data_IF_769204072616
#
_entry.id   IF_769204072616
#
_cell.length_a   1.000
_cell.length_b   1.000
_cell.length_c   1.000
_cell.angle_alpha   90.00
_cell.angle_beta   90.00
_cell.angle_gamma   90.00
#
_symmetry.space_group_name_H-M   'P 1'
#
loop_
_entity.id
_entity.type
_entity.pdbx_description
1 polymer ?
#
# COMPACT_ATOMS: atom_id res chain seq x y z
N UNK A 1 -11.54 -23.25 1.55
CA UNK A 1 -11.95 -23.13 0.74
C UNK A 1 -11.38 -22.24 -0.17
N UNK A 2 -11.66 -22.12 -1.25
CA UNK A 2 -11.20 -21.89 -2.45
C UNK A 2 -10.56 -20.22 -2.29
N UNK A 3 -9.88 -19.94 -3.05
CA UNK A 3 -8.94 -18.75 -2.73
C UNK A 3 -10.16 -18.12 -3.46
N UNK A 4 -10.56 -16.97 -2.99
CA UNK A 4 -11.37 -15.41 -3.90
C UNK A 4 -10.46 -14.96 -4.75
N UNK A 5 -10.84 -14.84 -6.35
CA UNK A 5 -10.00 -14.16 -6.91
C UNK A 5 -10.09 -12.41 -6.73
N UNK A 6 -9.22 -11.60 -6.65
CA UNK A 6 -9.19 -10.27 -5.99
C UNK A 6 -10.23 -9.76 -6.65
N UNK A 7 -10.29 -10.12 -7.98
CA UNK A 7 -11.31 -8.95 -9.01
C UNK A 7 -12.94 -9.80 -8.37
N UNK A 8 -12.79 -10.81 -7.62
CA UNK A 8 -14.58 -10.75 -7.18
C UNK A 8 -14.62 -10.65 -5.80
N UNK A 9 -13.96 -10.04 -4.67
CA UNK A 9 -14.17 -9.38 -3.69
C UNK A 9 -14.70 -8.32 -3.37
N UNK A 10 -15.63 -8.19 -2.60
CA UNK A 10 -16.46 -6.80 -2.20
C UNK A 10 -15.54 -5.37 -2.60
N UNK A 11 -15.77 -4.38 -2.34
CA UNK A 11 -15.47 -3.54 -2.27
C UNK A 11 -15.25 -3.07 -0.68
N UNK A 12 -16.07 -3.26 -0.33
CA UNK A 12 -15.97 -2.95 1.40
C UNK A 12 -15.36 -4.17 2.12
N UNK A 13 -14.86 -5.09 1.93
CA UNK A 13 -14.09 -6.31 2.25
C UNK A 13 -12.51 -6.04 1.88
N UNK A 14 -12.31 -5.90 0.90
CA UNK A 14 -11.15 -5.06 0.06
C UNK A 14 -10.65 -3.81 0.78
N UNK A 15 -11.53 -2.52 1.26
CA UNK A 15 -10.95 -1.73 1.99
C UNK A 15 -10.81 -2.24 3.41
N UNK A 16 -11.48 -3.08 4.11
CA UNK A 16 -11.11 -3.89 5.38
C UNK A 16 -9.70 -4.57 5.33
N UNK A 17 -9.25 -5.39 4.07
CA UNK A 17 -8.19 -5.85 3.74
C UNK A 17 -7.33 -4.64 4.10
N UNK A 18 -6.98 -3.68 3.25
CA UNK A 18 -6.44 -2.91 3.13
C UNK A 18 -5.86 -1.78 4.34
N UNK A 19 -6.89 -2.35 5.58
CA UNK A 19 -6.78 -1.36 6.96
C UNK A 19 -6.29 -2.02 7.57
N UNK A 20 -6.26 -3.85 7.60
CA UNK A 20 -6.10 -4.29 8.58
C UNK A 20 -4.13 -4.57 7.89
N UNK A 21 -3.91 -4.59 6.73
CA UNK A 21 -2.38 -4.18 6.63
C UNK A 21 -1.90 -3.54 6.78
N UNK A 22 -2.45 -2.15 6.45
CA UNK A 22 -1.62 -0.81 7.02
C UNK A 22 -1.66 -1.46 8.59
N UNK A 23 -2.50 -1.61 9.26
CA UNK A 23 -2.25 -1.66 10.44
C UNK A 23 -0.81 -2.72 10.73
N UNK A 24 -1.81 -3.89 10.57
CA UNK A 24 0.17 -4.65 10.46
C UNK A 24 1.54 -4.04 9.92
N UNK A 25 1.30 -3.91 9.17
CA UNK A 25 2.62 -3.18 8.08
C UNK A 25 3.47 -2.06 9.71
N UNK A 26 2.24 -0.94 10.42
CA UNK A 26 2.52 0.05 11.01
C UNK A 26 3.44 -0.86 12.52
N UNK A 27 2.92 -2.07 12.78
CA UNK A 27 3.53 -2.99 13.32
C UNK A 27 5.08 -3.57 13.03
N UNK A 28 4.86 -4.53 11.92
CA UNK A 28 6.00 -5.14 11.40
C UNK A 28 6.96 -4.02 11.00
N UNK A 29 7.12 -2.99 10.77
CA UNK A 29 7.87 -1.92 10.02
C UNK A 29 7.90 -0.69 10.51
N UNK A 30 7.70 -0.12 11.70
CA UNK A 30 7.15 0.90 12.37
C UNK A 30 7.73 1.73 11.95
N UNK A 31 9.46 2.42 11.46
CA UNK A 31 10.19 2.86 11.11
C UNK A 31 10.22 3.62 9.99
N UNK A 32 10.08 2.51 9.37
CA UNK A 32 9.51 2.70 7.10
C UNK A 32 8.00 3.40 7.60
N UNK A 33 7.34 3.29 8.24
CA UNK A 33 5.67 3.59 8.23
C UNK A 33 5.72 5.35 8.88
N UNK A 34 6.35 5.51 9.35
CA UNK A 34 6.79 6.61 10.63
C UNK A 34 7.57 7.64 9.38
N UNK A 35 8.29 7.09 8.70
CA UNK A 35 8.81 8.20 7.53
C UNK A 35 8.15 8.39 6.66
N UNK A 36 6.80 7.40 5.81
CA UNK A 36 5.92 7.39 5.13
C UNK A 36 5.28 8.56 5.35
N UNK A 37 4.67 8.75 7.10
CA UNK A 37 4.23 10.09 7.25
C UNK A 37 5.10 11.16 7.73
N UNK A 38 6.40 10.61 7.73
CA UNK A 38 6.65 12.59 7.89
C UNK A 38 7.07 12.62 6.56
N UNK A 39 7.63 12.04 5.55
CA UNK A 39 8.07 12.49 4.31
C UNK A 39 6.87 12.72 3.33
N UNK A 40 5.87 12.76 3.49
CA UNK A 40 4.28 13.06 2.43
C UNK A 40 3.62 14.07 3.47
N UNK A 41 4.15 14.00 4.67
CA UNK A 41 3.18 14.93 5.80
C UNK A 41 1.66 14.96 5.99
N UNK A 42 1.51 13.64 6.73
CA UNK A 42 -0.15 13.34 6.61
C UNK A 42 -0.12 12.76 7.79
N UNK A 43 -1.24 12.56 8.40
CA UNK A 43 -1.56 11.85 9.58
C UNK A 43 -1.64 9.80 9.02
N UNK A 44 -1.61 9.69 10.38
CA UNK A 44 -1.51 8.01 10.27
C UNK A 44 -3.30 7.49 9.55
N UNK A 45 -4.02 7.75 10.09
CA UNK A 45 -5.04 7.85 9.49
C UNK A 45 -5.64 8.11 8.13
N UNK A 46 -4.61 8.51 7.21
CA UNK A 46 -4.93 9.01 6.16
C UNK A 46 -3.61 8.57 5.07
N UNK A 47 -2.85 7.76 5.83
CA UNK A 47 -1.73 6.91 4.97
C UNK A 47 -2.49 5.04 5.19
N UNK A 48 -2.57 4.77 3.74
CA UNK A 48 -2.79 3.34 3.09
C UNK A 48 -1.79 2.37 2.82
N UNK A 49 -1.39 1.68 3.03
CA UNK A 49 -0.86 0.22 2.62
C UNK A 49 -1.51 -0.40 2.05
N UNK A 50 -1.25 -0.31 0.40
CA UNK A 50 -2.49 -0.65 -0.59
C UNK A 50 -1.91 -2.27 -0.86
N UNK A 51 -1.47 -2.55 -1.18
CA UNK A 51 -0.01 -3.65 -1.46
C UNK A 51 1.25 -3.76 -0.86
N UNK A 52 1.72 -4.90 -0.11
CA UNK A 52 2.76 -5.41 0.46
C UNK A 52 3.07 -6.56 -0.56
N UNK A 53 4.27 -6.86 -0.84
CA UNK A 53 4.82 -7.74 -1.44
C UNK A 53 6.13 -8.52 -1.24
N UNK A 54 6.55 -9.32 -0.76
CA UNK A 54 7.52 -9.95 -0.49
C UNK A 54 8.16 -10.44 -2.03
N UNK A 55 10.24 -9.98 -2.29
CA UNK A 55 10.69 -10.47 -2.72
C UNK A 55 11.04 -11.88 -2.85
N UNK A 56 10.37 -12.85 -3.51
CA UNK A 56 10.92 -14.42 -3.47
C UNK A 56 12.49 -14.50 -3.75
N UNK A 57 13.51 -13.64 -4.57
CA UNK A 57 14.75 -13.98 -4.46
C UNK A 57 15.33 -13.25 -3.75
N UNK A 58 15.30 -12.35 -3.06
CA UNK A 58 16.22 -10.95 -2.58
C UNK A 58 15.78 -11.00 -1.08
N UNK A 59 15.92 -11.42 -0.54
CA UNK A 59 15.99 -11.16 1.26
C UNK A 59 15.92 -10.44 1.76
N UNK A 60 14.38 -9.89 2.59
CA UNK A 60 14.49 -8.89 3.08
C UNK A 60 14.29 -7.43 1.93
N UNK A 61 13.54 -8.35 1.09
CA UNK A 61 13.39 -6.99 -0.12
C UNK A 61 11.89 -6.83 -0.45
N UNK A 62 10.55 -5.70 -0.42
CA UNK A 62 9.49 -5.77 0.01
C UNK A 62 9.28 -4.54 -1.47
N UNK A 63 8.30 -4.69 -1.74
CA UNK A 63 7.37 -3.74 -2.93
C UNK A 63 5.96 -3.65 -2.85
N UNK A 64 5.74 -2.18 -2.89
CA UNK A 64 4.29 -1.87 -3.02
C UNK A 64 3.91 -1.14 -3.27
N UNK A 65 2.40 -0.40 -2.81
CA UNK A 65 1.53 1.14 -3.24
C UNK A 65 1.51 1.54 -1.85
N UNK A 66 1.49 3.01 -1.57
CA UNK A 66 0.83 2.95 -0.63
C UNK A 66 0.21 4.50 -1.37
N UNK A 67 -1.35 4.61 -0.89
CA UNK A 67 -2.03 5.91 -0.60
C UNK A 67 -2.34 6.88 0.13
N UNK A 68 -1.79 7.98 -0.28
CA UNK A 68 -2.07 9.60 0.62
C UNK A 68 -3.33 9.61 0.29
N UNK A 69 -4.44 9.67 1.51
CA UNK A 69 -5.84 10.46 1.20
C UNK A 69 -5.97 11.46 1.24
N UNK A 70 -4.71 12.37 2.33
CA UNK A 70 -4.72 13.67 2.09
C UNK A 70 -4.20 14.38 0.62
N UNK A 71 -3.98 13.91 -0.03
CA UNK A 71 -3.15 14.65 -1.07
C UNK A 71 -3.77 14.12 -2.42
N UNK A 72 -4.40 12.75 -2.22
CA UNK A 72 -4.66 12.13 -3.06
C UNK A 72 -3.98 11.44 -3.90
N UNK A 73 -2.68 10.70 -3.86
CA UNK A 73 -1.21 10.74 -4.41
C UNK A 73 -1.18 8.90 -3.74
N UNK A 74 -0.55 8.27 -5.10
CA UNK A 74 -0.20 7.21 -4.84
C UNK A 74 1.74 7.51 -4.95
N UNK A 75 2.54 6.21 -4.61
CA UNK A 75 3.58 6.16 -4.50
C UNK A 75 3.81 4.53 -4.81
N UNK A 76 4.39 4.42 -5.28
CA UNK A 76 5.27 2.95 -5.36
C UNK A 76 6.48 2.88 -4.60
N UNK A 77 6.58 2.14 -3.53
CA UNK A 77 7.80 2.00 -2.85
C UNK A 77 8.20 0.47 -3.41
N UNK A 78 9.58 0.43 -2.45
CA UNK A 78 10.54 -0.72 -2.15
C UNK A 78 11.06 -0.57 -0.92
N UNK A 79 10.99 -1.56 0.17
CA UNK A 79 12.01 -1.51 0.78
C UNK A 79 12.80 -2.63 1.08
N UNK A 80 14.29 -2.10 1.09
CA UNK A 80 15.48 -3.11 0.88
C UNK A 80 16.17 -2.87 2.23
N UNK A 81 16.87 -3.83 2.29
CA UNK A 81 17.53 -4.01 3.62
C UNK A 81 17.31 -3.10 5.42
N UNK A 82 15.90 -2.80 5.22
CA UNK A 82 15.41 -1.61 5.96
C UNK A 82 15.01 -0.24 5.60
N UNK A 83 15.74 0.36 4.28
CA UNK A 83 15.72 1.05 3.95
C UNK A 83 14.77 1.45 2.67
N UNK A 84 14.25 2.79 2.88
CA UNK A 84 12.41 2.84 2.19
C UNK A 84 13.00 3.52 0.98
N UNK A 85 12.32 3.39 -0.02
CA UNK A 85 12.74 4.25 -1.67
C UNK A 85 11.26 4.49 -2.18
N UNK A 86 10.53 5.59 -2.41
CA UNK A 86 9.18 5.88 -2.95
C UNK A 86 9.05 6.39 -4.11
N UNK A 87 8.53 6.62 -5.00
CA UNK A 87 7.84 8.12 -5.84
C UNK A 87 6.96 7.48 -6.33
N UNK A 88 6.32 8.92 -6.02
CA UNK A 88 4.75 9.21 -7.14
C UNK A 88 4.54 8.84 -8.11
N UNK A 89 4.17 7.76 -8.20
CA UNK A 89 2.81 7.63 -9.50
C UNK A 89 1.56 7.94 -10.20
N UNK A 90 1.47 8.05 -10.95
CA UNK A 90 0.40 8.89 -11.69
C UNK A 90 -1.22 7.96 -11.42
N UNK A 91 -1.99 7.89 -10.79
CA UNK A 91 -2.88 7.40 -10.51
C UNK A 91 -3.66 6.91 -11.91
N UNK A 92 -3.94 8.03 -12.82
CA UNK A 92 -4.47 8.18 -13.77
C UNK A 92 -4.02 6.65 -15.00
N UNK A 93 -2.33 6.49 -14.71
CA UNK A 93 -2.33 5.25 -15.77
C UNK A 93 -1.70 4.36 -15.07
N UNK A 94 -2.35 4.25 -13.52
CA UNK A 94 -2.54 2.94 -12.95
C UNK A 94 -3.65 1.88 -13.84
N UNK A 95 -3.36 0.56 -13.70
CA UNK A 95 -4.34 -0.62 -13.97
C UNK A 95 -4.58 -1.62 -12.96
N UNK A 96 -5.62 -2.37 -12.76
CA UNK A 96 -5.03 -3.72 -11.94
C UNK A 96 -4.25 -4.70 -12.17
N UNK A 97 -3.46 -3.98 -13.30
CA UNK A 97 -2.07 -5.06 -13.54
C UNK A 97 -1.14 -4.76 -12.52
N UNK A 98 -1.18 -3.28 -12.12
CA UNK A 98 -0.22 -2.21 -11.14
C UNK A 98 -0.94 -2.97 -9.81
N UNK A 99 -2.16 -2.59 -9.40
CA UNK A 99 -2.35 -3.04 -8.47
C UNK A 99 -3.94 -2.70 -8.49
N UNK A 100 -4.37 -4.09 -8.10
CA UNK A 100 -6.57 -3.68 -7.94
C UNK A 100 -7.15 -3.31 -7.09
N UNK A 101 -5.79 -1.88 -5.83
CA UNK A 101 -6.35 -0.83 -5.34
C UNK A 101 -6.71 0.18 -5.72
N UNK A 102 -6.70 0.20 -7.24
CA UNK A 102 -7.59 1.62 -8.05
C UNK A 102 -8.78 1.49 -8.06
N UNK A 103 -9.50 0.53 -7.57
CA UNK A 103 -10.92 0.02 -7.78
C UNK A 103 -11.77 0.86 -6.31
N UNK A 104 -10.92 1.18 -5.62
CA UNK A 104 -11.46 1.14 -3.76
C UNK A 104 -10.77 2.69 -3.22
N UNK A 105 -10.00 3.32 -4.20
CA UNK A 105 -9.52 4.61 -3.63
C UNK A 105 -10.16 5.66 -3.71
N UNK A 106 -11.31 5.73 -4.42
CA UNK A 106 -11.89 7.15 -3.89
C UNK A 106 -12.90 6.61 -2.23
N UNK A 107 -13.35 5.32 -1.94
CA UNK A 107 -13.91 5.10 -0.73
C UNK A 107 -12.74 4.61 0.53
N UNK A 108 -11.85 4.64 0.20
CA UNK A 108 -10.72 4.77 1.42
C UNK A 108 -10.58 6.40 2.28
#
# INVERSE_FOLDING_TARGET
>A
MKPIELDEMPNDIFIQDIKELTESFSIDFPDVFRQLLTELNVSKDNLFITDFIENQKIANSYTGYVFDKTHKKMYDYTIKNKKLSFFEVDIKKLTTKDTDSIRVLDEL
#
